data_IF_225157765821
#
_entry.id   IF_225157765821
#
_cell.length_a   1.000
_cell.length_b   1.000
_cell.length_c   1.000
_cell.angle_alpha   90.00
_cell.angle_beta   90.00
_cell.angle_gamma   90.00
#
_symmetry.space_group_name_H-M   'P 1'
#
loop_
_entity.id
_entity.type
_entity.pdbx_description
1 polymer ?
#
# COMPACT_ATOMS: atom_id res chain seq x y z
N UNK A 1 11.91 13.12 29.19
CA UNK A 1 11.66 11.96 28.23
C UNK A 1 13.10 11.86 27.92
N UNK A 2 13.16 10.74 27.71
CA UNK A 2 14.18 9.60 27.15
C UNK A 2 14.53 10.02 25.53
N UNK A 3 15.48 10.15 25.18
CA UNK A 3 15.13 10.75 23.74
C UNK A 3 14.72 9.41 22.86
N UNK A 4 15.02 8.41 23.43
CA UNK A 4 14.34 7.17 22.47
C UNK A 4 12.83 7.04 22.30
N UNK A 5 12.12 7.56 23.29
CA UNK A 5 10.88 8.02 23.43
C UNK A 5 10.23 8.80 21.83
N UNK A 6 11.61 9.98 22.49
CA UNK A 6 11.31 10.87 21.40
C UNK A 6 10.94 10.59 19.83
N UNK A 7 12.81 9.77 19.70
CA UNK A 7 12.42 8.98 18.02
C UNK A 7 11.61 7.82 17.77
N UNK A 8 11.23 7.46 19.04
CA UNK A 8 9.57 6.59 18.85
C UNK A 8 8.55 7.64 18.26
N UNK A 9 8.30 8.46 18.80
CA UNK A 9 7.08 9.66 18.49
C UNK A 9 7.33 10.01 17.00
N UNK A 10 8.37 10.34 16.79
CA UNK A 10 8.28 10.98 15.17
C UNK A 10 8.77 10.12 14.09
N UNK A 11 9.17 8.48 14.28
CA UNK A 11 8.79 7.71 13.42
C UNK A 11 6.96 7.09 13.32
N UNK A 12 6.62 7.48 14.72
CA UNK A 12 5.14 6.60 14.30
C UNK A 12 4.25 7.89 13.82
N UNK A 13 4.82 9.13 13.79
CA UNK A 13 4.24 10.68 13.32
C UNK A 13 4.69 10.59 11.55
N UNK A 14 5.54 9.88 10.90
CA UNK A 14 6.23 9.99 10.00
C UNK A 14 5.63 8.56 9.21
N UNK A 15 5.20 7.65 10.52
CA UNK A 15 4.94 6.49 9.81
C UNK A 15 3.62 7.00 9.37
N UNK A 16 2.84 7.57 10.23
CA UNK A 16 1.07 7.76 10.34
C UNK A 16 0.83 8.91 9.16
N UNK A 17 1.34 9.71 8.50
CA UNK A 17 1.20 10.36 7.74
C UNK A 17 1.39 9.27 5.71
N UNK A 18 2.80 8.97 6.26
CA UNK A 18 3.26 8.19 4.86
C UNK A 18 1.69 6.96 4.67
N UNK A 19 1.68 6.29 5.69
CA UNK A 19 0.30 5.33 5.26
C UNK A 19 -0.69 6.02 4.74
N UNK A 20 -1.35 7.04 5.79
CA UNK A 20 -2.26 7.73 4.94
C UNK A 20 -2.66 8.00 3.80
N UNK A 21 -2.01 8.79 3.28
CA UNK A 21 -1.15 9.11 1.78
C UNK A 21 -1.74 7.74 1.22
N UNK A 22 -0.54 6.49 1.42
CA UNK A 22 -0.69 5.05 0.98
C UNK A 22 -1.93 4.56 0.06
N UNK A 23 -2.31 5.04 1.77
CA UNK A 23 -4.42 4.35 1.50
C UNK A 23 -4.86 5.02 0.32
N UNK A 24 -4.90 6.23 0.29
CA UNK A 24 -5.61 6.66 -0.58
C UNK A 24 -5.16 6.29 -1.95
N UNK A 25 -3.95 6.71 -1.95
CA UNK A 25 -3.10 5.82 -3.69
C UNK A 25 -3.32 4.21 -3.66
N UNK A 26 -3.61 3.64 -2.76
CA UNK A 26 -3.87 2.05 -2.87
C UNK A 26 -5.83 2.50 -3.61
N UNK A 27 -6.04 3.08 -2.69
CA UNK A 27 -8.15 3.06 -3.65
C UNK A 27 -7.58 3.79 -4.79
N UNK A 28 -6.94 4.56 -5.37
CA UNK A 28 -6.95 5.05 -6.38
C UNK A 28 -6.48 4.20 -7.63
N UNK A 29 -6.13 3.28 -7.15
CA UNK A 29 -5.34 1.64 -8.40
C UNK A 29 -6.20 1.13 -7.95
N UNK A 30 -7.26 0.33 -6.94
CA UNK A 30 -8.04 -0.45 -6.82
C UNK A 30 -9.39 -0.32 -7.67
N UNK A 31 -9.42 1.56 -7.81
CA UNK A 31 -10.58 1.86 -8.84
C UNK A 31 -9.92 1.74 -10.51
N UNK A 32 -8.95 2.18 -10.17
CA UNK A 32 -8.55 2.17 -11.94
C UNK A 32 -8.12 1.15 -12.35
N UNK A 33 -7.88 0.25 -12.07
CA UNK A 33 -7.99 -1.51 -11.81
C UNK A 33 -9.51 -1.83 -12.58
N UNK A 34 -10.48 -1.50 -11.39
CA UNK A 34 -11.76 -2.26 -11.66
C UNK A 34 -12.14 -1.48 -12.79
N UNK A 35 -11.84 -0.06 -12.93
CA UNK A 35 -12.25 0.57 -14.47
C UNK A 35 -12.12 0.04 -15.33
N UNK A 36 -10.91 -0.11 -15.62
CA UNK A 36 -10.13 -1.38 -16.89
C UNK A 36 -10.91 -2.43 -16.66
N UNK A 37 -11.21 -3.26 -16.13
CA UNK A 37 -11.90 -5.07 -15.87
C UNK A 37 -13.35 -4.43 -16.27
N UNK A 38 -13.63 -3.06 -16.26
CA UNK A 38 -15.42 -2.90 -16.58
C UNK A 38 -15.08 -2.44 -18.16
N UNK A 39 -14.23 -1.65 -18.74
CA UNK A 39 -14.39 -1.30 -20.20
C UNK A 39 -14.07 -2.96 -20.90
N UNK A 40 -13.17 -3.22 -20.04
CA UNK A 40 -12.78 -4.67 -20.64
C UNK A 40 -13.96 -5.90 -21.25
N UNK A 41 -14.94 -6.04 -19.79
CA UNK A 41 -15.99 -6.48 -20.13
C UNK A 41 -17.02 -5.84 -21.44
N UNK A 42 -17.21 -4.60 -21.17
CA UNK A 42 -17.67 -3.90 -22.24
C UNK A 42 -17.28 -3.53 -23.72
N UNK A 43 -16.12 -4.46 -23.46
CA UNK A 43 -16.06 -4.57 -25.07
C UNK A 43 -15.31 -3.14 -25.65
N UNK A 44 -15.19 -2.48 -24.91
CA UNK A 44 -14.80 -0.55 -25.06
C UNK A 44 -13.32 -0.40 -25.55
N UNK A 45 -12.27 -1.35 -24.73
CA UNK A 45 -10.89 -1.26 -24.96
C UNK A 45 -10.74 -2.06 -25.96
N UNK A 46 -9.32 -1.44 -26.88
CA UNK A 46 -8.32 -2.37 -27.38
C UNK A 46 -7.44 -2.98 -26.86
N UNK A 47 -6.46 -3.63 -27.41
CA UNK A 47 -5.52 -4.91 -26.82
C UNK A 47 -4.34 -3.90 -26.44
N UNK A 48 -3.78 -2.67 -27.40
CA UNK A 48 -2.41 -1.64 -26.99
C UNK A 48 -2.80 -1.13 -25.85
N UNK A 49 -3.81 -0.13 -25.85
CA UNK A 49 -4.55 0.59 -24.88
C UNK A 49 -4.24 -0.69 -23.18
N UNK A 50 -5.28 -1.60 -23.28
CA UNK A 50 -5.30 -2.28 -22.43
C UNK A 50 -3.57 -2.57 -21.51
N UNK A 51 -2.68 -2.72 -22.74
CA UNK A 51 -1.34 -3.64 -22.20
C UNK A 51 -0.58 -1.91 -21.89
N UNK A 52 -0.85 -0.83 -22.45
CA UNK A 52 0.08 0.25 -22.07
C UNK A 52 -0.84 0.72 -20.26
N UNK A 53 -1.89 0.55 -20.32
CA UNK A 53 -2.86 1.07 -19.07
C UNK A 53 -2.72 -0.04 -17.40
N UNK A 54 -2.13 -1.70 -17.89
CA UNK A 54 -1.67 -2.56 -17.28
C UNK A 54 0.09 -2.13 -16.59
N UNK A 55 0.57 -1.53 -17.63
CA UNK A 55 2.64 -1.30 -17.54
C UNK A 55 2.13 -0.15 -16.42
N UNK A 56 1.32 0.47 -17.18
CA UNK A 56 1.50 2.07 -16.14
C UNK A 56 1.17 1.83 -14.79
N UNK A 57 0.33 0.94 -14.65
CA UNK A 57 -0.83 0.71 -13.31
C UNK A 57 0.29 -0.12 -12.65
N UNK A 58 1.06 -1.32 -13.32
CA UNK A 58 1.87 -2.49 -12.66
C UNK A 58 2.88 -1.24 -12.14
N UNK A 59 3.60 -0.47 -12.60
CA UNK A 59 5.16 0.84 -12.53
C UNK A 59 4.32 1.59 -11.25
N UNK A 60 3.15 1.73 -10.89
CA UNK A 60 2.72 2.59 -9.83
C UNK A 60 2.56 1.33 -8.86
N UNK A 61 1.88 0.46 -8.88
CA UNK A 61 1.63 -0.76 -7.76
C UNK A 61 3.29 -0.87 -7.74
N UNK A 62 4.69 -1.10 -8.06
CA UNK A 62 5.62 -1.50 -7.62
C UNK A 62 6.09 -0.05 -6.66
N UNK A 63 6.09 1.36 -7.62
CA UNK A 63 6.82 2.29 -6.62
C UNK A 63 5.65 2.83 -5.21
N UNK A 64 4.45 2.59 -5.19
CA UNK A 64 3.67 2.26 -3.87
C UNK A 64 4.31 1.37 -3.20
N UNK A 65 4.46 -0.08 -3.44
CA UNK A 65 5.12 -1.17 -2.81
C UNK A 65 6.65 -0.87 -2.34
N UNK A 66 7.53 0.32 -3.32
CA UNK A 66 8.77 0.48 -2.56
C UNK A 66 8.04 1.64 -1.12
N UNK A 67 7.57 2.49 -1.37
CA UNK A 67 6.44 3.46 -0.13
C UNK A 67 6.29 2.91 0.77
N UNK A 68 5.47 1.27 0.75
CA UNK A 68 5.19 0.89 2.13
C UNK A 68 6.59 0.09 3.29
N UNK A 69 7.15 -0.63 2.00
CA UNK A 69 8.71 -0.62 2.76
C UNK A 69 9.58 -0.02 2.95
N UNK A 70 9.68 1.14 2.40
CA UNK A 70 9.91 2.69 3.36
C UNK A 70 9.10 2.92 4.60
N UNK A 71 8.34 2.50 4.87
CA UNK A 71 7.24 2.97 6.39
C UNK A 71 8.40 2.26 7.43
N UNK A 72 8.83 3.21 8.28
CA UNK A 72 9.74 2.59 9.34
C UNK A 72 8.82 2.57 10.54
N UNK A 73 7.79 1.52 10.61
CA UNK A 73 7.10 1.05 11.64
C UNK A 73 7.62 -0.24 11.85
N UNK A 74 7.93 -0.57 13.08
CA UNK A 74 8.30 -2.19 13.52
C UNK A 74 8.25 -2.69 14.81
N UNK A 75 7.90 -3.56 14.85
CA UNK A 75 7.12 -4.45 16.52
C UNK A 75 8.67 -4.08 17.63
N UNK A 76 9.57 -3.53 17.60
CA UNK A 76 10.86 -3.17 18.12
C UNK A 76 10.10 -1.76 18.63
N UNK A 77 9.83 -0.94 17.86
CA UNK A 77 9.15 0.06 18.76
C UNK A 77 8.36 0.44 19.28
N UNK A 78 6.65 -0.76 18.93
CA UNK A 78 6.20 -1.12 20.13
C UNK A 78 6.19 -1.26 21.02
N UNK A 79 7.50 -2.24 21.02
CA UNK A 79 7.68 -2.83 22.41
C UNK A 79 8.70 -1.48 23.69
N UNK A 80 9.54 -1.08 22.57
CA UNK A 80 10.20 0.59 23.00
C UNK A 80 9.05 1.48 24.04
N UNK A 81 8.29 1.31 23.52
CA UNK A 81 6.64 2.18 24.07
C UNK A 81 6.22 1.89 24.88
N UNK A 82 6.26 0.06 25.13
CA UNK A 82 5.45 -0.49 26.62
C UNK A 82 6.21 -0.89 27.64
N UNK A 83 7.68 -0.53 27.26
CA UNK A 83 8.58 -0.53 28.59
C UNK A 83 9.00 0.58 29.00
N UNK A 84 9.09 2.10 28.14
CA UNK A 84 8.56 3.01 28.99
C UNK A 84 7.24 3.65 29.42
N UNK A 85 6.24 2.40 29.68
CA UNK A 85 5.14 2.30 29.97
C UNK A 85 4.20 3.30 29.41
N UNK A 86 4.46 3.52 27.86
CA UNK A 86 3.62 4.51 27.30
C UNK A 86 2.55 3.76 26.07
N UNK A 87 1.77 2.58 26.49
CA UNK A 87 0.50 2.05 26.76
C UNK A 87 -0.45 2.40 24.94
N UNK A 88 -0.73 3.95 25.10
CA UNK A 88 -1.17 4.77 24.12
C UNK A 88 -0.30 4.27 22.95
N UNK A 89 1.02 4.97 22.99
CA UNK A 89 1.82 5.14 21.70
C UNK A 89 2.01 3.51 21.32
N UNK A 90 2.10 2.66 21.88
CA UNK A 90 2.11 1.26 21.48
C UNK A 90 1.21 1.00 20.72
N UNK A 91 0.13 1.10 21.08
CA UNK A 91 -1.48 1.05 20.62
C UNK A 91 -1.51 1.78 19.48
N UNK A 92 -0.98 3.07 19.23
CA UNK A 92 -0.83 3.58 17.69
C UNK A 92 0.16 2.93 16.86
N UNK A 93 1.18 2.35 17.37
CA UNK A 93 2.33 1.46 16.52
C UNK A 93 1.78 0.66 15.93
N UNK A 94 0.88 -0.30 17.15
CA UNK A 94 0.51 -1.46 16.60
C UNK A 94 -0.78 -1.48 15.48
N UNK A 95 -1.14 -0.50 15.74
CA UNK A 95 -2.58 0.00 14.84
C UNK A 95 -1.59 0.36 13.28
N UNK A 96 -0.78 1.44 12.85
CA UNK A 96 0.24 1.36 12.18
C UNK A 96 0.90 0.06 11.59
N UNK A 97 1.16 -0.87 12.33
CA UNK A 97 1.70 -2.26 11.54
C UNK A 97 0.52 -3.03 10.70
N UNK A 98 -0.82 -2.85 11.60
CA UNK A 98 -1.84 -3.31 10.89
C UNK A 98 -2.17 -2.48 9.55
N UNK A 99 -2.35 -1.32 9.33
CA UNK A 99 -2.49 -0.56 8.86
C UNK A 99 -1.82 -0.76 6.99
N UNK A 100 -0.38 -0.97 7.84
CA UNK A 100 0.60 -1.25 6.67
C UNK A 100 0.49 -2.40 6.12
N UNK A 101 0.31 -3.43 6.86
CA UNK A 101 0.21 -4.99 6.65
C UNK A 101 -1.35 -4.68 5.48
N UNK A 102 -2.29 -4.29 5.92
CA UNK A 102 -3.06 -4.40 4.69
C UNK A 102 -3.11 -3.61 3.33
N UNK A 103 -2.04 -2.18 3.16
CA UNK A 103 -1.88 -1.91 2.15
C UNK A 103 -0.69 -2.60 1.65
N UNK A 104 -0.16 -3.34 1.98
CA UNK A 104 0.84 -4.33 1.30
C UNK A 104 -0.21 -5.68 0.62
N UNK A 105 -1.20 -5.88 1.51
CA UNK A 105 -2.04 -6.80 0.41
C UNK A 105 -2.80 -6.50 -0.63
N UNK A 106 -3.45 -5.06 -0.18
CA UNK A 106 -4.22 -4.53 -0.94
C UNK A 106 -3.48 -4.43 -2.34
N UNK A 107 -1.67 -3.79 -2.35
CA UNK A 107 -1.20 -3.94 -3.61
C UNK A 107 -0.52 -5.07 -4.32
N UNK A 108 -0.41 -5.83 -3.61
CA UNK A 108 -0.62 -7.81 -3.93
C UNK A 108 -1.84 -7.99 -4.74
N UNK A 109 -3.08 -7.96 -4.23
CA UNK A 109 -4.69 -7.99 -4.75
C UNK A 109 -4.54 -7.40 -5.86
N UNK A 110 -4.36 -5.95 -6.03
CA UNK A 110 -4.42 -5.04 -7.08
C UNK A 110 -3.39 -5.48 -8.22
N UNK A 111 -2.03 -6.11 -8.07
CA UNK A 111 -1.20 -6.57 -8.65
C UNK A 111 -1.47 -7.35 -9.50
N UNK A 112 -2.17 -8.69 -8.71
CA UNK A 112 -2.76 -10.15 -9.17
C UNK A 112 -3.71 -9.35 -10.33
N UNK A 113 -5.02 -9.14 -9.91
CA UNK A 113 -5.81 -8.13 -10.97
C UNK A 113 -5.26 -7.75 -12.46
N UNK A 114 -4.28 -6.87 -11.91
CA UNK A 114 -3.31 -6.12 -13.29
C UNK A 114 -2.57 -7.47 -14.16
N UNK A 115 -2.37 -8.82 -13.65
CA UNK A 115 -1.55 -9.53 -14.35
C UNK A 115 -2.24 -10.49 -14.89
N UNK A 116 -3.57 -10.86 -14.36
CA UNK A 116 -4.79 -11.21 -14.74
C UNK A 116 -5.45 -10.99 -16.43
N UNK A 117 -5.27 -9.59 -16.22
CA UNK A 117 -6.17 -9.11 -17.18
C UNK A 117 -4.84 -9.22 -18.17
N UNK A 118 -3.58 -9.06 -18.01
CA UNK A 118 -2.73 -9.15 -19.55
C UNK A 118 -2.18 -10.70 -20.05
N UNK A 119 -2.57 -11.54 -18.94
CA UNK A 119 -3.05 -12.79 -19.28
C UNK A 119 -4.16 -13.05 -20.12
N UNK A 120 -5.07 -12.22 -19.99
CA UNK A 120 -5.74 -12.67 -20.99
C UNK A 120 -5.86 -12.03 -22.54
N UNK A 121 -5.19 -10.97 -22.60
CA UNK A 121 -5.00 -10.42 -23.70
C UNK A 121 -3.96 -10.76 -24.07
N UNK A 122 -2.96 -11.23 -23.40
CA UNK A 122 -1.60 -12.39 -24.27
C UNK A 122 -2.34 -13.14 -25.56
N UNK A 123 -3.60 -14.08 -25.15
CA UNK A 123 -4.26 -15.32 -25.42
C UNK A 123 -5.39 -14.78 -26.65
N UNK A 124 -5.29 -13.61 -26.45
CA UNK A 124 -6.16 -13.19 -27.89
C UNK A 124 -5.48 -12.67 -29.35
#
# INVERSE_FOLDING_TARGET
MSDELTIVIQKRDAAQVQLSKLKDEVKQLENEVTELEKQIWEGTSNVDDVRSKCRELNERVTQSTLKVDGVEVSRDLTTTAIKNDNRPLAKDLARLLIRRKGCVKSLLDVGARIEDIEKDFKRK
#
